data_IF_033352592118
#
_entry.id   IF_033352592118
#
_cell.length_a   1.000
_cell.length_b   1.000
_cell.length_c   1.000
_cell.angle_alpha   90.00
_cell.angle_beta   90.00
_cell.angle_gamma   90.00
#
_symmetry.space_group_name_H-M   'P 1'
#
loop_
_entity.id
_entity.type
_entity.pdbx_description
1 polymer ?
#
# COMPACT_ATOMS: atom_id res chain seq x y z
N UNK A 1 -4.31 44.47 38.31
CA UNK A 1 -5.19 43.79 37.02
C UNK A 1 -4.66 43.30 35.95
N UNK A 2 -3.40 44.17 35.07
CA UNK A 2 -2.48 43.67 33.80
C UNK A 2 -1.69 42.73 34.54
N UNK A 3 -0.74 42.48 35.73
CA UNK A 3 -0.17 41.15 35.88
C UNK A 3 -0.70 40.02 35.96
N UNK A 4 -1.78 39.64 36.53
CA UNK A 4 -2.63 38.33 36.34
C UNK A 4 -2.99 37.95 35.35
N UNK A 5 -3.75 39.03 33.75
CA UNK A 5 -3.86 38.77 32.55
C UNK A 5 -2.75 38.34 31.69
N UNK A 6 -1.51 38.38 32.34
CA UNK A 6 -0.44 37.79 31.74
C UNK A 6 0.16 36.57 32.15
N UNK A 7 -0.28 36.11 32.73
CA UNK A 7 0.28 34.77 34.01
C UNK A 7 -0.89 33.86 32.93
N UNK A 8 -2.12 34.06 33.37
CA UNK A 8 -3.26 33.32 32.82
C UNK A 8 -3.01 33.07 31.26
N UNK A 9 -2.51 34.19 30.54
CA UNK A 9 -2.22 34.04 29.13
C UNK A 9 -1.07 33.00 28.88
N UNK A 10 -0.35 33.11 29.33
CA UNK A 10 0.89 32.10 29.22
C UNK A 10 0.67 30.65 29.66
N UNK A 11 -0.01 30.59 30.60
CA UNK A 11 -0.39 29.30 30.92
C UNK A 11 -1.57 28.89 30.02
N UNK A 12 -2.50 29.62 29.43
CA UNK A 12 -3.42 29.24 28.16
C UNK A 12 -2.72 28.09 27.02
N UNK A 13 -1.59 29.38 26.43
CA UNK A 13 -0.34 29.24 25.38
C UNK A 13 0.31 27.75 25.94
N UNK A 14 0.55 27.51 27.07
CA UNK A 14 1.63 26.14 27.20
C UNK A 14 0.19 25.11 27.77
N UNK A 15 -0.78 25.34 27.90
CA UNK A 15 -1.87 23.68 27.90
C UNK A 15 -2.03 23.90 26.39
N UNK A 16 -2.26 24.71 25.88
CA UNK A 16 -2.34 24.53 23.94
C UNK A 16 -1.29 24.04 23.27
N UNK A 17 0.01 24.06 23.92
CA UNK A 17 1.09 23.70 22.89
C UNK A 17 1.26 22.11 23.69
N UNK A 18 1.11 21.57 24.73
CA UNK A 18 1.26 20.43 25.26
C UNK A 18 -0.23 19.41 24.74
N UNK A 19 -1.25 20.04 23.88
CA UNK A 19 -2.41 18.93 23.90
C UNK A 19 -2.74 18.90 22.01
N UNK A 20 -1.36 19.54 21.33
CA UNK A 20 -0.89 19.61 19.36
C UNK A 20 0.28 18.02 19.27
N UNK A 21 0.27 17.65 19.82
CA UNK A 21 1.67 16.48 19.40
C UNK A 21 0.46 15.47 19.00
N UNK A 22 0.38 15.21 17.87
CA UNK A 22 -0.25 13.73 17.09
C UNK A 22 1.16 13.22 17.62
N UNK A 23 1.24 11.98 18.01
CA UNK A 23 2.08 10.80 17.98
C UNK A 23 2.05 10.85 16.48
N UNK A 24 3.39 10.96 15.93
CA UNK A 24 3.71 10.29 14.25
C UNK A 24 3.92 8.84 14.52
N UNK A 25 3.81 8.24 13.35
CA UNK A 25 3.55 6.81 13.40
C UNK A 25 5.18 6.48 13.66
N UNK A 26 5.80 5.62 14.50
CA UNK A 26 6.93 5.31 14.76
C UNK A 26 7.07 4.15 13.38
N UNK A 27 8.61 4.68 12.63
CA UNK A 27 8.80 3.38 11.52
C UNK A 27 9.48 2.75 12.50
N UNK A 28 8.95 1.02 11.79
CA UNK A 28 9.52 -0.02 12.40
C UNK A 28 9.91 -1.18 11.06
N UNK A 29 9.92 -0.72 9.95
CA UNK A 29 10.75 -1.10 9.07
C UNK A 29 11.74 -0.12 8.39
N UNK A 30 11.64 -0.16 7.82
CA UNK A 30 13.07 -0.13 6.04
C UNK A 30 11.49 0.29 4.94
N UNK A 31 11.57 1.50 4.52
CA UNK A 31 10.98 1.52 3.11
C UNK A 31 10.92 -0.16 2.23
N UNK A 32 10.16 0.13 1.85
CA UNK A 32 9.86 -1.16 0.75
C UNK A 32 8.95 -0.79 -0.47
N UNK A 33 8.62 -2.14 -1.69
CA UNK A 33 7.78 -1.84 -2.49
C UNK A 33 6.77 -2.79 -2.53
N UNK A 34 5.15 -2.54 -2.72
CA UNK A 34 4.38 -3.37 -2.97
C UNK A 34 3.26 -3.13 -4.15
N UNK A 35 2.65 -4.22 -4.64
CA UNK A 35 1.62 -3.60 -5.38
C UNK A 35 0.34 -3.49 -4.26
N UNK A 36 -0.24 -2.06 -4.38
CA UNK A 36 -1.48 -1.74 -3.93
C UNK A 36 -2.74 -1.85 -4.78
N UNK A 37 -4.00 -2.78 -4.66
CA UNK A 37 -4.89 -2.35 -5.36
C UNK A 37 -6.34 -1.65 -4.21
N UNK A 38 -7.29 -1.03 -5.06
CA UNK A 38 -8.54 -0.98 -4.19
C UNK A 38 -9.70 -1.76 -4.27
N UNK A 39 -9.95 -2.79 -3.17
CA UNK A 39 -11.21 -3.69 -2.72
C UNK A 39 -11.98 -3.02 -2.24
N UNK A 40 -12.99 -4.17 -1.54
CA UNK A 40 -14.27 -3.23 -1.30
C UNK A 40 -13.79 -3.08 0.28
N UNK A 41 -15.05 -2.55 1.08
CA UNK A 41 -15.05 -2.83 3.00
C UNK A 41 -15.50 -4.00 3.07
N UNK A 42 -13.97 -4.43 3.77
CA UNK A 42 -14.68 -5.77 4.44
C UNK A 42 -15.26 -5.53 6.09
N UNK A 43 -16.18 -6.29 6.70
CA UNK A 43 -17.13 -6.66 7.66
C UNK A 43 -16.35 -7.52 8.37
N UNK A 44 -15.65 -8.14 8.71
CA UNK A 44 -14.69 -8.92 9.42
C UNK A 44 -13.80 -9.61 8.63
N UNK A 45 -12.51 -9.70 8.39
CA UNK A 45 -11.31 -10.20 7.60
C UNK A 45 -11.22 -11.53 8.59
N UNK A 46 -10.27 -12.17 7.93
CA UNK A 46 -9.34 -13.26 8.22
C UNK A 46 -8.44 -12.96 9.56
N UNK A 47 -8.49 -11.64 10.16
CA UNK A 47 -7.91 -11.49 11.35
C UNK A 47 -8.87 -11.81 12.70
N UNK A 48 -10.22 -12.15 11.99
CA UNK A 48 -11.20 -12.39 13.02
C UNK A 48 -11.48 -10.89 14.00
N UNK A 49 -11.38 -9.84 13.35
CA UNK A 49 -11.75 -8.29 13.95
C UNK A 49 -13.28 -8.50 14.26
N UNK A 50 -14.19 -7.87 14.50
CA UNK A 50 -15.48 -7.31 14.19
C UNK A 50 -15.84 -6.47 13.23
N UNK A 51 -16.90 -6.07 12.98
CA UNK A 51 -17.14 -4.98 11.97
C UNK A 51 -16.62 -3.29 12.18
N UNK A 52 -16.33 -2.87 11.34
CA UNK A 52 -15.12 -1.51 11.62
C UNK A 52 -15.79 -0.53 12.78
N UNK A 53 -17.19 -0.37 12.80
CA UNK A 53 -18.15 -0.11 14.01
C UNK A 53 -18.68 -0.97 15.23
N UNK A 54 -17.84 -1.83 15.13
CA UNK A 54 -18.22 -2.47 16.60
C UNK A 54 -17.04 -2.32 17.83
N UNK A 55 -17.04 -2.88 18.76
CA UNK A 55 -16.42 -3.13 19.74
C UNK A 55 -14.69 -3.63 19.66
N UNK A 56 -15.00 -5.00 18.60
CA UNK A 56 -13.79 -5.33 18.18
C UNK A 56 -13.22 -4.85 16.97
N UNK A 57 -13.87 -4.14 16.27
CA UNK A 57 -13.84 -3.65 15.06
C UNK A 57 -11.91 -2.97 14.82
N UNK A 58 -11.73 -2.85 13.57
CA UNK A 58 -10.86 -1.76 13.35
C UNK A 58 -11.04 -0.87 12.58
N UNK A 59 -10.31 0.49 12.75
CA UNK A 59 -11.20 1.64 11.53
C UNK A 59 -10.95 0.94 10.07
N UNK A 60 -11.82 2.12 9.20
CA UNK A 60 -12.44 2.23 7.85
C UNK A 60 -10.79 2.24 7.40
N UNK A 61 -9.44 2.69 7.93
CA UNK A 61 -8.22 2.40 7.24
C UNK A 61 -7.66 1.08 7.13
N UNK A 62 -7.83 0.48 6.87
CA UNK A 62 -7.76 -0.80 6.52
C UNK A 62 -7.09 -1.80 5.73
N UNK A 63 -6.22 -2.44 5.72
CA UNK A 63 -5.92 -3.27 4.41
C UNK A 63 -5.98 -5.13 4.33
N UNK A 64 -5.92 -5.84 3.59
CA UNK A 64 -5.93 -7.11 3.23
C UNK A 64 -4.66 -7.09 2.43
N UNK A 65 -3.82 -7.76 2.91
CA UNK A 65 -2.75 -8.43 2.52
C UNK A 65 -2.62 -9.73 1.72
N UNK A 66 -2.08 -10.04 0.76
CA UNK A 66 -1.60 -11.67 -0.06
C UNK A 66 -1.34 -12.42 0.92
N UNK A 67 -1.30 -13.61 0.50
CA UNK A 67 -1.28 -14.98 1.46
C UNK A 67 0.26 -14.73 2.03
N UNK A 68 1.16 -14.60 0.71
CA UNK A 68 2.55 -14.39 1.45
C UNK A 68 3.07 -13.60 2.22
N UNK A 69 2.69 -12.23 2.32
CA UNK A 69 2.73 -11.53 3.39
C UNK A 69 1.95 -11.26 4.67
N UNK A 70 0.92 -11.99 4.45
CA UNK A 70 0.16 -12.13 5.54
C UNK A 70 0.75 -13.05 6.80
N UNK A 71 1.73 -14.26 6.49
CA UNK A 71 2.43 -14.86 7.11
C UNK A 71 1.71 -15.62 8.05
N UNK A 72 0.27 -16.43 7.69
CA UNK A 72 -0.23 -17.12 8.76
C UNK A 72 -0.65 -16.58 9.98
N UNK A 73 -1.26 -15.01 9.50
CA UNK A 73 -1.95 -14.07 10.50
C UNK A 73 -1.38 -13.21 11.57
N UNK A 74 0.28 -13.67 11.39
CA UNK A 74 1.24 -12.87 12.33
C UNK A 74 1.21 -11.44 11.89
N UNK A 75 1.06 -10.86 10.60
CA UNK A 75 0.53 -9.73 10.25
C UNK A 75 -0.70 -9.23 10.73
N UNK A 76 -1.59 -9.95 11.45
CA UNK A 76 -3.01 -9.16 11.82
C UNK A 76 -2.81 -8.11 13.17
N UNK A 77 -3.42 -7.10 12.73
CA UNK A 77 -3.63 -5.48 13.81
C UNK A 77 -1.94 -5.07 13.19
N UNK A 78 -1.31 -5.44 12.26
CA UNK A 78 -0.02 -4.55 12.10
C UNK A 78 -0.12 -3.25 11.05
N UNK A 79 0.25 -2.28 11.89
CA UNK A 79 0.20 -0.95 10.67
C UNK A 79 1.18 -0.37 9.50
N UNK A 80 0.74 -0.42 8.30
CA UNK A 80 1.60 -0.04 7.61
C UNK A 80 1.43 1.60 6.84
N UNK A 81 2.45 2.67 7.03
CA UNK A 81 2.21 3.59 5.93
C UNK A 81 2.90 3.06 5.10
N UNK A 82 1.31 3.24 3.92
CA UNK A 82 1.97 3.32 2.39
C UNK A 82 1.71 4.84 1.33
N UNK A 83 2.31 4.55 0.53
CA UNK A 83 2.33 6.13 -0.09
C UNK A 83 1.95 5.17 -1.97
N UNK A 84 1.17 6.05 -2.74
CA UNK A 84 0.63 5.89 -3.86
C UNK A 84 1.19 7.14 -4.42
N UNK A 85 0.07 7.20 -5.98
CA UNK A 85 0.58 7.57 -7.09
C UNK A 85 0.53 9.19 -7.02
N UNK A 86 -0.44 9.74 -6.07
CA UNK A 86 -0.22 10.96 -5.55
C UNK A 86 0.83 11.50 -4.74
N UNK A 87 2.02 10.80 -4.28
CA UNK A 87 2.91 11.24 -3.40
C UNK A 87 2.52 11.44 -1.72
N UNK A 88 1.26 10.98 -1.68
CA UNK A 88 1.05 11.17 -0.42
C UNK A 88 0.89 9.82 0.33
N UNK A 89 1.33 10.00 2.04
CA UNK A 89 0.52 8.50 2.85
C UNK A 89 -0.49 8.25 3.45
N UNK A 90 -0.65 7.28 3.62
CA UNK A 90 -1.94 6.35 4.37
C UNK A 90 -1.38 5.49 5.46
N UNK A 91 -1.73 5.55 6.75
CA UNK A 91 -1.85 4.53 7.41
C UNK A 91 -3.05 3.42 7.38
N UNK A 92 -2.54 2.08 7.47
CA UNK A 92 -3.56 0.96 7.34
C UNK A 92 -3.34 0.38 8.50
N UNK A 93 -4.02 -0.74 8.98
CA UNK A 93 -4.25 -1.73 9.44
C UNK A 93 -4.84 -2.92 9.12
N UNK A 94 -3.70 -4.39 9.04
CA UNK A 94 -4.03 -5.18 8.33
C UNK A 94 -4.93 -5.78 9.03
N UNK A 95 -5.85 -6.47 8.61
CA UNK A 95 -6.98 -7.36 8.53
C UNK A 95 -7.44 -8.34 8.55
N UNK A 96 -7.08 -8.48 7.03
CA UNK A 96 -7.47 -9.94 6.07
C UNK A 96 -6.56 -10.21 5.37
N UNK A 97 -6.48 -11.43 4.78
CA UNK A 97 -5.87 -11.56 4.14
C UNK A 97 -6.48 -11.99 2.49
N UNK A 98 -5.88 -12.22 0.99
CA UNK A 98 -6.26 -12.55 0.43
C UNK A 98 -5.42 -13.58 -0.72
N UNK A 99 -5.97 -15.03 -0.70
CA UNK A 99 -5.27 -16.39 -1.06
C UNK A 99 -4.72 -16.19 -2.48
N UNK A 100 -3.69 -16.62 -2.71
CA UNK A 100 -3.17 -17.04 -4.04
C UNK A 100 -4.23 -17.27 -4.97
N UNK A 101 -4.02 -16.73 -6.34
CA UNK A 101 -5.02 -17.01 -7.12
C UNK A 101 -5.78 -15.88 -7.51
N UNK A 102 -6.16 -14.77 -6.30
CA UNK A 102 -7.08 -14.14 -6.05
C UNK A 102 -6.22 -13.23 -6.12
N UNK A 103 -5.08 -13.30 -5.78
CA UNK A 103 -4.10 -12.03 -5.54
C UNK A 103 -2.78 -12.44 -5.86
N UNK A 104 -1.64 -11.19 -6.25
CA UNK A 104 -0.79 -11.78 -6.41
C UNK A 104 0.36 -12.23 -5.39
N UNK A 105 1.35 -13.43 -5.21
CA UNK A 105 1.53 -14.29 -4.49
C UNK A 105 3.14 -13.78 -4.43
N UNK A 106 3.44 -13.51 -4.68
CA UNK A 106 5.24 -13.24 -5.65
C UNK A 106 5.79 -11.79 -4.82
N UNK A 107 5.12 -11.08 -4.37
CA UNK A 107 5.94 -10.03 -3.51
C UNK A 107 4.49 -9.50 -2.92
N UNK A 108 4.75 -8.92 -2.14
CA UNK A 108 3.99 -7.82 -1.17
C UNK A 108 3.11 -7.30 -1.62
N UNK A 109 1.53 -7.73 -1.40
CA UNK A 109 0.61 -6.72 -1.79
C UNK A 109 -0.69 -5.90 -1.08
N UNK A 110 -1.11 -4.80 -0.85
CA UNK A 110 -1.81 -4.86 -0.56
C UNK A 110 -3.22 -4.46 -0.99
N UNK A 111 -4.57 -4.82 -0.65
CA UNK A 111 -5.71 -4.42 -1.27
C UNK A 111 -6.53 -3.86 0.01
N UNK A 112 -6.36 -2.03 -0.63
CA UNK A 112 -7.14 -1.54 0.26
C UNK A 112 -8.29 -1.04 0.48
N UNK A 113 -9.21 -0.64 1.56
CA UNK A 113 -10.75 0.18 1.59
C UNK A 113 -10.53 1.16 0.76
N UNK A 114 -11.55 1.42 -0.14
CA UNK A 114 -11.87 2.46 -0.42
C UNK A 114 -11.43 4.44 -0.15
N UNK A 115 -11.73 4.13 0.99
CA UNK A 115 -11.26 5.06 2.23
C UNK A 115 -9.91 5.52 2.24
N UNK A 116 -8.91 4.30 2.75
CA UNK A 116 -7.45 4.31 2.54
C UNK A 116 -7.13 4.52 0.81
N UNK A 117 -7.16 4.08 0.09
CA UNK A 117 -6.92 4.03 -1.14
C UNK A 117 -7.05 5.58 -1.77
N UNK A 118 -8.19 6.49 -1.60
CA UNK A 118 -8.77 7.31 -2.06
C UNK A 118 -7.40 8.57 -1.75
N UNK A 119 -6.88 7.99 -0.26
CA UNK A 119 -5.87 8.94 0.07
C UNK A 119 -4.66 9.06 -0.74
N UNK A 120 -3.70 8.38 -1.34
CA UNK A 120 -3.10 7.81 -1.89
C UNK A 120 -3.06 8.14 -3.43
N UNK A 121 -4.37 7.81 -3.95
CA UNK A 121 -4.53 8.67 -5.85
C UNK A 121 -5.69 8.60 -5.69
N UNK A 122 -5.29 9.87 -6.80
CA UNK A 122 -6.04 10.80 -7.35
C UNK A 122 -6.52 10.02 -8.72
N UNK A 123 -6.48 9.16 -9.19
CA UNK A 123 -6.18 8.49 -10.32
C UNK A 123 -7.33 7.70 -10.28
N UNK A 124 -8.20 7.27 -11.41
CA UNK A 124 -9.30 6.53 -11.87
C UNK A 124 -8.88 5.09 -11.98
N UNK A 125 -7.62 4.37 -12.08
CA UNK A 125 -6.97 3.24 -11.78
C UNK A 125 -7.07 2.92 -10.16
N UNK A 126 -7.58 1.70 -10.46
CA UNK A 126 -7.28 0.72 -8.67
C UNK A 126 -6.32 1.02 -8.38
N UNK A 127 -5.24 0.61 -9.30
CA UNK A 127 -3.87 -0.11 -8.80
C UNK A 127 -3.00 0.43 -9.15
N UNK A 128 -1.66 0.49 -8.20
CA UNK A 128 -0.51 1.04 -8.03
C UNK A 128 0.38 0.18 -8.13
N UNK A 129 1.28 -0.03 -9.40
CA UNK A 129 2.78 -1.24 -9.11
C UNK A 129 3.75 -0.82 -8.03
N UNK A 130 4.05 0.48 -7.73
CA UNK A 130 5.14 0.84 -7.61
C UNK A 130 4.79 0.94 -5.91
N UNK A 131 4.27 1.12 -4.96
CA UNK A 131 3.56 1.33 -4.17
C UNK A 131 4.92 1.39 -2.75
N UNK A 132 5.30 2.42 -2.54
CA UNK A 132 5.90 2.79 -1.57
C UNK A 132 5.63 2.31 -0.24
N UNK A 133 5.59 1.33 1.43
CA UNK A 133 5.25 0.94 2.22
C UNK A 133 6.57 0.92 3.44
N UNK A 134 5.98 0.92 4.29
CA UNK A 134 6.98 0.41 5.98
C UNK A 134 5.92 0.23 6.60
N UNK A 135 6.01 -0.74 7.78
CA UNK A 135 5.95 -1.30 9.00
C UNK A 135 6.02 0.04 9.89
N UNK A 136 4.94 0.12 10.52
CA UNK A 136 5.15 1.36 11.16
C UNK A 136 4.29 1.09 13.25
N UNK A 137 4.45 2.10 13.33
CA UNK A 137 3.42 1.71 14.97
C UNK A 137 2.16 2.69 14.42
N UNK A 138 1.11 1.49 15.46
CA UNK A 138 -0.55 2.13 15.19
C UNK A 138 -1.12 3.25 15.98
N UNK A 139 -1.54 3.96 15.62
CA UNK A 139 -2.32 4.76 16.02
C UNK A 139 -3.46 4.88 17.27
N UNK A 140 -3.46 3.98 17.75
CA UNK A 140 -4.19 3.02 18.88
C UNK A 140 -4.39 3.76 20.04
N UNK A 141 -5.55 3.74 20.83
CA UNK A 141 -5.61 4.44 21.88
C UNK A 141 -5.96 3.84 22.87
N UNK A 142 -4.92 3.69 24.41
CA UNK A 142 -5.73 3.15 25.48
C UNK A 142 -4.81 1.89 25.58
N UNK A 143 -5.52 1.04 26.42
CA UNK A 143 -4.69 -0.25 26.73
C UNK A 143 -4.98 -1.56 25.01
N UNK A 144 -4.40 -2.44 25.51
CA UNK A 144 -4.60 -3.55 24.73
C UNK A 144 -5.58 -4.45 25.07
N UNK A 145 -6.55 -5.20 24.12
CA UNK A 145 -7.61 -5.70 24.86
C UNK A 145 -7.64 -7.17 24.43
N UNK A 146 -8.44 -7.52 25.37
CA UNK A 146 -8.88 -8.88 25.09
C UNK A 146 -10.36 -9.26 24.87
N UNK A 147 -10.45 -10.28 24.37
CA UNK A 147 -12.02 -10.97 24.51
C UNK A 147 -11.87 -12.63 24.14
N UNK A 148 -13.03 -13.55 25.31
CA UNK A 148 -12.59 -14.70 25.42
C UNK A 148 -14.08 -14.55 23.95
N UNK A 149 -13.78 -16.01 23.25
CA UNK A 149 -15.22 -16.51 22.49
C UNK A 149 -16.08 -17.10 23.28
N UNK A 150 -17.48 -17.29 22.85
CA UNK A 150 -18.22 -17.62 23.20
C UNK A 150 -18.26 -19.25 23.15
N UNK A 151 -17.76 -19.82 22.45
CA UNK A 151 -17.38 -21.37 22.75
C UNK A 151 -16.11 -21.82 23.99
N UNK A 152 -15.37 -20.81 24.30
CA UNK A 152 -14.58 -20.83 25.49
C UNK A 152 -15.03 -21.28 26.84
N UNK A 153 -14.36 -22.38 27.26
CA UNK A 153 -14.43 -22.66 28.52
C UNK A 153 -13.12 -22.92 29.45
N UNK A 154 -13.56 -24.02 30.38
CA UNK A 154 -12.14 -23.98 31.58
C UNK A 154 -11.57 -24.96 30.86
N UNK A 155 -11.79 -25.86 29.49
CA UNK A 155 -11.02 -26.96 28.81
C UNK A 155 -10.39 -26.32 27.58
N UNK A 156 -10.86 -25.12 27.01
CA UNK A 156 -10.90 -24.51 26.03
C UNK A 156 -10.63 -23.05 25.52
N UNK A 157 -9.77 -22.42 25.81
CA UNK A 157 -9.87 -21.14 25.39
C UNK A 157 -9.89 -20.58 24.38
N UNK A 158 -10.30 -19.28 23.35
CA UNK A 158 -9.91 -19.00 22.86
C UNK A 158 -10.18 -17.78 22.76
N UNK A 159 -9.18 -16.28 22.53
CA UNK A 159 -8.74 -14.91 22.79
C UNK A 159 -8.66 -14.20 21.33
N UNK A 160 -9.41 -13.78 21.66
CA UNK A 160 -9.13 -12.30 20.38
C UNK A 160 -8.24 -11.18 20.63
N UNK A 161 -7.06 -11.00 20.33
CA UNK A 161 -6.29 -9.77 20.97
C UNK A 161 -6.32 -8.91 19.79
N UNK A 162 -6.36 -7.61 20.46
CA UNK A 162 -6.81 -6.40 19.74
C UNK A 162 -6.49 -5.28 19.96
N UNK A 163 -6.52 -3.65 19.51
CA UNK A 163 -5.90 -2.52 19.95
C UNK A 163 -4.47 -2.66 19.92
N UNK A 164 -3.77 -3.70 19.39
CA UNK A 164 -1.85 -3.31 19.89
C UNK A 164 -1.77 -2.03 19.03
N UNK A 165 -0.63 -1.64 19.60
CA UNK A 165 0.15 -0.49 19.17
C UNK A 165 0.99 -1.16 17.65
N UNK A 166 1.48 -2.11 18.46
CA UNK A 166 2.39 -3.12 17.54
C UNK A 166 2.13 -4.60 17.36
N UNK A 167 2.87 -5.20 16.76
CA UNK A 167 2.79 -6.57 16.63
C UNK A 167 3.00 -7.60 17.44
N UNK A 168 2.00 -8.10 17.07
CA UNK A 168 1.89 -9.65 18.58
C UNK A 168 2.75 -10.44 18.35
N UNK A 169 4.00 -10.95 18.72
CA UNK A 169 4.84 -12.18 18.95
C UNK A 169 4.32 -13.50 19.59
N UNK A 170 3.19 -13.64 20.76
CA UNK A 170 3.28 -14.50 21.28
C UNK A 170 2.52 -13.89 22.79
N UNK A 171 1.27 -15.04 22.29
CA UNK A 171 0.09 -15.55 24.05
C UNK A 171 0.36 -16.10 24.55
N UNK A 172 0.53 -15.89 25.90
CA UNK A 172 1.00 -17.55 26.93
C UNK A 172 -0.18 -17.02 28.25
N UNK A 173 -0.01 -18.32 28.77
CA UNK A 173 -1.58 -18.58 29.85
C UNK A 173 -1.06 -19.25 31.17
N UNK A 174 -1.40 -18.89 32.36
CA UNK A 174 -0.94 -19.40 33.39
C UNK A 174 -2.00 -19.66 34.15
N UNK A 175 -2.48 -21.12 34.57
CA UNK A 175 -4.06 -21.14 35.70
C UNK A 175 -3.03 -21.66 36.71
N UNK A 176 -3.66 -21.33 38.37
CA UNK A 176 -3.25 -21.67 39.48
C UNK A 176 -2.55 -23.25 39.56
N UNK A 177 -3.25 -23.65 38.43
CA UNK A 177 -2.69 -25.32 38.91
C UNK A 177 -1.41 -25.91 37.30
N UNK A 178 -1.04 -24.65 37.32
CA UNK A 178 -0.03 -24.55 36.13
C UNK A 178 1.54 -24.11 37.19
N UNK A 179 2.71 -24.88 36.70
CA UNK A 179 4.31 -24.72 37.27
C UNK A 179 4.62 -23.57 36.28
N UNK A 180 4.42 -23.51 35.13
CA UNK A 180 4.41 -22.52 34.13
C UNK A 180 3.79 -22.13 33.07
N UNK A 181 3.73 -21.20 32.48
CA UNK A 181 3.42 -20.27 31.29
C UNK A 181 3.40 -21.57 30.75
N UNK A 182 1.96 -21.41 29.49
CA UNK A 182 2.02 -22.31 28.28
C UNK A 182 1.60 -21.26 27.64
N UNK A 183 2.09 -21.93 26.24
CA UNK A 183 1.79 -20.92 24.74
C UNK A 183 0.20 -21.23 24.44
N UNK A 184 -0.17 -20.04 23.81
CA UNK A 184 -1.87 -20.14 23.14
C UNK A 184 -1.03 -20.42 21.43
N UNK A 185 -1.70 -20.75 21.05
CA UNK A 185 -1.14 -21.37 19.57
C UNK A 185 -2.28 -20.11 18.64
N UNK A 186 -1.72 -19.40 17.94
CA UNK A 186 -2.24 -18.56 17.06
C UNK A 186 -3.03 -19.33 15.87
N UNK A 187 -4.23 -19.23 15.55
CA UNK A 187 -5.29 -19.42 14.56
C UNK A 187 -5.40 -19.15 13.35
N UNK A 188 -3.90 -18.52 12.83
CA UNK A 188 -4.01 -17.73 11.64
C UNK A 188 -4.68 -16.73 11.28
N UNK A 189 -5.13 -15.68 12.34
CA UNK A 189 -5.86 -14.63 12.95
C UNK A 189 -5.67 -13.69 13.85
N UNK A 190 -5.79 -13.30 14.60
CA UNK A 190 -5.57 -12.50 15.64
C UNK A 190 -6.31 -13.36 16.84
N UNK A 191 -6.35 -14.23 17.03
CA UNK A 191 -7.36 -15.25 17.74
C UNK A 191 -5.75 -16.21 18.30
N UNK A 192 -6.02 -16.49 19.59
CA UNK A 192 -5.31 -17.34 19.92
C UNK A 192 -5.64 -18.51 20.76
N UNK A 193 -5.33 -20.09 21.06
CA UNK A 193 -6.28 -21.00 21.13
C UNK A 193 -5.43 -21.83 22.33
N UNK A 194 -5.60 -21.98 23.16
CA UNK A 194 -5.36 -23.03 24.58
C UNK A 194 -5.64 -24.37 24.78
N UNK A 195 -5.68 -24.98 24.63
CA UNK A 195 -5.87 -26.99 25.22
C UNK A 195 -4.99 -27.31 25.52
N UNK A 196 -5.44 -28.26 26.24
CA UNK A 196 -4.30 -28.89 26.81
C UNK A 196 -4.44 -30.51 27.59
N UNK A 197 -5.33 -31.26 26.24
CA UNK A 197 -5.32 -32.44 26.51
C UNK A 197 -6.63 -33.01 27.25
N UNK A 198 -7.28 -32.46 27.54
CA UNK A 198 -8.64 -32.47 28.58
C UNK A 198 -8.45 -31.79 30.13
N UNK A 199 -7.05 -31.05 29.91
CA UNK A 199 -6.79 -30.84 31.45
C UNK A 199 -7.65 -29.44 31.36
N UNK A 200 -8.01 -28.79 32.77
CA UNK A 200 -8.56 -27.54 33.13
C UNK A 200 -7.94 -26.57 33.56
N UNK A 201 -8.24 -25.72 32.95
CA UNK A 201 -7.60 -24.44 33.90
C UNK A 201 -8.57 -24.12 35.00
N UNK A 202 -7.52 -23.60 35.86
CA UNK A 202 -7.93 -23.09 37.57
C UNK A 202 -8.02 -21.96 37.51
N UNK A 203 -8.77 -20.79 37.54
CA UNK A 203 -8.66 -19.44 37.96
C UNK A 203 -8.28 -18.96 39.30
N UNK A 204 -7.68 -17.41 39.05
CA UNK A 204 -7.31 -16.92 38.46
C UNK A 204 -6.33 -17.39 38.08
N UNK A 205 -6.07 -17.05 36.33
CA UNK A 205 -5.31 -16.67 35.38
C UNK A 205 -4.53 -15.92 35.15
N UNK A 206 -3.26 -15.85 34.15
CA UNK A 206 -2.66 -14.77 33.97
C UNK A 206 -2.27 -14.66 32.47
N UNK A 207 -2.62 -13.65 31.73
CA UNK A 207 -2.51 -13.80 30.30
C UNK A 207 -1.55 -12.49 30.08
N UNK A 208 -0.18 -13.86 29.71
CA UNK A 208 0.51 -12.55 29.28
C UNK A 208 0.42 -12.44 27.31
N UNK A 209 1.17 -11.09 27.19
CA UNK A 209 1.04 -11.09 25.73
C UNK A 209 2.52 -10.42 25.23
N UNK A 210 3.13 -10.65 24.24
CA UNK A 210 4.42 -10.43 24.03
C UNK A 210 4.21 -9.59 22.56
N UNK A 211 5.11 -8.41 22.63
CA UNK A 211 5.45 -7.95 21.16
C UNK A 211 6.48 -8.30 20.11
N UNK A 212 6.34 -8.51 18.63
CA UNK A 212 7.23 -8.45 17.75
C UNK A 212 8.77 -7.96 18.40
N UNK A 213 8.52 -6.83 19.25
CA UNK A 213 9.97 -6.17 19.76
C UNK A 213 9.91 -6.57 21.09
N UNK A 214 9.40 -7.92 21.87
CA UNK A 214 9.94 -8.21 23.30
C UNK A 214 9.05 -7.73 24.21
N UNK A 215 8.59 -6.55 24.20
CA UNK A 215 7.55 -5.87 24.95
C UNK A 215 6.50 -6.64 25.77
N UNK A 216 6.29 -7.11 26.95
CA UNK A 216 4.92 -7.85 27.17
C UNK A 216 4.44 -6.73 27.92
N UNK A 217 2.81 -7.38 28.26
CA UNK A 217 1.37 -6.77 29.34
C UNK A 217 0.83 -8.40 29.78
N UNK A 218 0.24 -7.80 30.70
CA UNK A 218 -0.22 -8.72 31.94
C UNK A 218 -1.67 -8.41 32.11
N UNK A 219 -2.89 -9.43 32.03
CA UNK A 219 -3.98 -9.29 32.17
C UNK A 219 -4.32 -10.46 33.48
N UNK A 220 -4.67 -10.81 34.63
CA UNK A 220 -4.89 -11.16 35.24
C UNK A 220 -6.37 -11.35 35.69
N UNK A 221 -7.29 -12.53 35.57
CA UNK A 221 -8.54 -12.87 35.18
C UNK A 221 -9.01 -13.74 36.34
N UNK A 222 -10.07 -13.38 37.16
CA UNK A 222 -10.30 -14.48 38.37
C UNK A 222 -11.32 -15.34 37.76
N UNK A 223 -12.03 -15.20 37.01
CA UNK A 223 -13.36 -15.85 36.62
C UNK A 223 -13.43 -15.77 34.84
N UNK A 224 -14.06 -16.84 34.09
CA UNK A 224 -13.88 -16.57 32.25
C UNK A 224 -14.88 -15.57 32.81
N UNK A 225 -14.82 -14.77 31.69
CA UNK A 225 -16.21 -13.88 31.41
C UNK A 225 -15.99 -13.90 29.77
N UNK A 226 -17.14 -14.47 29.16
CA UNK A 226 -17.06 -14.77 27.20
C UNK A 226 -17.46 -14.06 27.15
N UNK A 227 -17.31 -13.34 26.26
CA UNK A 227 -17.40 -12.20 24.62
C UNK A 227 -17.80 -10.73 25.50
N UNK A 228 -17.04 -10.17 26.88
CA UNK A 228 -17.02 -9.41 27.82
C UNK A 228 -15.11 -9.05 27.16
N UNK A 229 -15.01 -7.60 26.92
CA UNK A 229 -14.01 -7.53 26.53
C UNK A 229 -13.19 -6.51 27.90
N UNK A 230 -12.13 -6.95 28.22
CA UNK A 230 -11.08 -6.99 29.11
C UNK A 230 -9.65 -6.05 28.53
N UNK A 231 -9.20 -5.00 29.26
CA UNK A 231 -8.13 -4.16 28.99
C UNK A 231 -7.14 -5.22 30.24
N UNK A 232 -6.00 -4.99 29.25
CA UNK A 232 -4.88 -5.26 29.80
C UNK A 232 -4.02 -3.84 30.51
N UNK A 233 -3.22 -3.99 31.30
CA UNK A 233 -2.45 -3.17 32.11
C UNK A 233 -2.26 -1.66 31.37
N UNK A 234 -1.41 -2.23 30.01
CA UNK A 234 -1.24 -0.75 28.89
C UNK A 234 -1.20 -1.43 27.89
N UNK A 235 -0.97 -0.89 26.47
CA UNK A 235 -0.03 -0.65 25.34
C UNK A 235 1.30 -1.54 25.50
N UNK A 236 1.69 -2.15 24.33
CA UNK A 236 2.99 -2.14 24.06
C UNK A 236 3.94 -1.08 24.16
N UNK A 237 5.19 -0.89 24.90
CA UNK A 237 6.15 -0.10 24.24
C UNK A 237 6.46 0.28 22.75
N UNK A 238 6.31 1.22 21.95
CA UNK A 238 6.99 1.54 20.81
C UNK A 238 8.17 1.39 21.31
N UNK A 239 9.03 0.79 20.35
CA UNK A 239 10.76 1.05 20.45
C UNK A 239 10.83 2.41 19.39
N UNK A 240 11.57 2.94 19.90
CA UNK A 240 12.14 4.31 19.45
C UNK A 240 13.71 3.48 18.58
N UNK A 241 13.58 5.16 17.41
CA UNK A 241 14.67 4.50 16.38
C UNK A 241 15.23 3.19 15.59
N UNK A 242 14.07 2.29 15.98
CA UNK A 242 14.37 0.91 15.57
C UNK A 242 15.01 1.03 14.00
N UNK A 243 14.88 2.29 13.21
CA UNK A 243 15.06 2.03 11.89
C UNK A 243 15.93 3.97 11.74
N UNK A 244 17.12 3.65 12.06
CA UNK A 244 18.32 4.94 12.36
C UNK A 244 18.06 5.99 10.83
N UNK A 245 18.18 7.18 10.92
CA UNK A 245 17.53 7.38 9.11
C UNK A 245 16.64 7.32 8.45
N UNK A 246 15.56 6.86 8.98
CA UNK A 246 14.31 6.33 8.18
C UNK A 246 13.56 8.03 7.48
N UNK A 247 13.56 7.99 6.15
CA UNK A 247 13.27 9.17 5.82
C UNK A 247 12.13 9.42 6.53
N UNK A 248 11.55 10.77 6.02
CA UNK A 248 10.05 11.06 6.51
C UNK A 248 8.81 10.64 6.33
N UNK A 249 9.11 9.55 4.54
CA UNK A 249 7.81 9.19 4.37
C UNK A 249 8.72 8.44 2.88
N UNK A 250 8.44 6.77 2.89
CA UNK A 250 8.54 5.66 1.78
C UNK A 250 8.03 6.71 0.42
N UNK A 251 8.84 6.81 -0.41
CA UNK A 251 8.59 7.19 -2.04
C UNK A 251 8.11 6.33 -2.85
N UNK A 252 7.70 6.31 -3.94
CA UNK A 252 7.34 5.21 -4.74
C UNK A 252 8.45 4.58 -5.12
N UNK A 253 8.04 3.04 -5.28
CA UNK A 253 9.41 2.37 -5.50
C UNK A 253 10.46 1.98 -6.61
N UNK A 254 11.06 2.12 -7.28
CA UNK A 254 11.66 2.25 -8.11
C UNK A 254 10.99 1.07 -9.53
N UNK A 255 10.07 1.88 -10.58
CA UNK A 255 9.23 1.15 -11.64
C UNK A 255 10.44 0.33 -12.13
N UNK A 256 10.34 -0.68 -12.80
CA UNK A 256 10.81 -1.62 -13.69
C UNK A 256 11.42 -0.34 -14.88
N UNK A 257 12.99 -0.88 -15.06
CA UNK A 257 13.36 0.52 -15.90
C UNK A 257 12.93 0.34 -17.64
N UNK A 258 12.53 -1.44 -17.70
CA UNK A 258 11.92 -1.86 -18.96
C UNK A 258 10.60 -1.43 -19.17
N UNK A 259 10.21 -1.08 -20.49
CA UNK A 259 9.13 -0.21 -20.70
C UNK A 259 8.51 -1.07 -21.66
N UNK A 260 9.18 -1.51 -22.89
CA UNK A 260 8.60 -2.27 -23.93
C UNK A 260 9.99 -3.04 -24.21
N UNK A 261 10.28 -4.13 -24.46
CA UNK A 261 11.20 -4.96 -25.25
C UNK A 261 10.57 -6.40 -26.23
N UNK A 262 9.27 -6.63 -26.53
CA UNK A 262 8.42 -7.64 -27.35
C UNK A 262 6.78 -7.32 -26.78
N UNK A 263 6.99 -7.26 -25.69
CA UNK A 263 5.37 -6.60 -25.21
C UNK A 263 5.39 -5.74 -24.20
N UNK A 264 4.49 -4.83 -24.13
CA UNK A 264 4.63 -4.07 -22.71
C UNK A 264 4.81 -4.56 -21.18
N UNK A 265 5.80 -4.00 -20.35
CA UNK A 265 6.09 -4.59 -19.21
C UNK A 265 4.88 -4.26 -18.52
N UNK A 266 5.01 -5.18 -17.50
CA UNK A 266 4.08 -5.29 -16.62
C UNK A 266 3.11 -3.49 -15.40
N UNK A 267 2.14 -3.40 -15.68
CA UNK A 267 1.91 -1.73 -15.55
C UNK A 267 1.75 -1.09 -16.22
N UNK A 268 2.52 -1.10 -17.28
CA UNK A 268 2.26 -0.34 -18.53
C UNK A 268 1.56 -0.70 -19.72
N UNK A 269 0.35 0.80 -20.05
CA UNK A 269 -0.78 0.28 -21.02
C UNK A 269 -0.72 1.32 -22.08
N UNK A 270 -1.18 1.10 -22.88
CA UNK A 270 -1.05 2.10 -24.26
C UNK A 270 -2.59 3.09 -23.32
N UNK A 271 -2.67 3.93 -22.93
CA UNK A 271 -3.74 4.80 -22.85
C UNK A 271 -3.68 6.38 -23.11
N UNK A 272 -4.96 6.86 -23.78
CA UNK A 272 -4.85 8.09 -24.43
C UNK A 272 -4.02 8.52 -25.46
N UNK A 273 -4.01 7.55 -26.15
CA UNK A 273 -3.10 7.91 -27.44
C UNK A 273 -4.15 8.86 -28.57
N UNK A 274 -3.78 9.58 -29.44
CA UNK A 274 -4.59 10.78 -29.97
C UNK A 274 -4.45 10.90 -31.37
N UNK A 275 -5.28 11.07 -32.11
CA UNK A 275 -5.44 10.92 -33.61
C UNK A 275 -4.55 10.03 -34.08
N UNK A 276 -4.56 8.66 -33.91
CA UNK A 276 -3.71 7.59 -34.59
C UNK A 276 -4.78 6.30 -35.78
N UNK A 277 -4.76 5.81 -35.98
CA UNK A 277 -4.49 4.71 -36.40
C UNK A 277 -3.87 3.32 -36.68
N UNK A 278 -4.13 2.17 -36.94
CA UNK A 278 -3.37 0.76 -36.73
C UNK A 278 -1.96 0.96 -35.88
N UNK A 279 -2.72 0.49 -34.36
CA UNK A 279 -1.96 0.16 -33.72
C UNK A 279 -1.57 -1.35 -33.01
N UNK A 280 -0.64 -1.68 -33.36
CA UNK A 280 0.54 -3.15 -33.37
C UNK A 280 1.52 -3.21 -32.43
N UNK A 281 0.61 -4.15 -31.63
CA UNK A 281 2.06 -4.46 -30.38
C UNK A 281 3.46 -4.83 -30.19
N UNK A 282 2.69 -6.07 -31.41
CA UNK A 282 3.50 -7.20 -31.26
C UNK A 282 3.49 -7.53 -33.02
N UNK A 283 4.11 -6.39 -33.59
CA UNK A 283 4.43 -6.13 -35.43
C UNK A 283 5.92 -7.63 -35.12
N UNK A 284 5.83 -8.19 -35.72
CA UNK A 284 7.27 -9.37 -36.48
C UNK A 284 7.73 -9.19 -37.11
N UNK A 285 7.41 -7.69 -38.27
CA UNK A 285 7.55 -8.20 -39.44
C UNK A 285 9.02 -7.72 -39.78
N UNK A 286 9.71 -6.87 -38.41
CA UNK A 286 10.75 -6.39 -38.61
C UNK A 286 11.18 -5.38 -37.28
N UNK A 287 10.88 -6.12 -36.46
CA UNK A 287 11.81 -5.50 -34.90
C UNK A 287 13.40 -5.61 -34.93
N UNK A 288 13.18 -3.93 -34.16
CA UNK A 288 14.88 -3.84 -33.77
C UNK A 288 15.71 -5.12 -33.24
N UNK A 289 15.34 -5.70 -32.10
CA UNK A 289 15.74 -6.83 -31.63
C UNK A 289 14.22 -7.85 -31.07
N UNK A 290 14.70 -9.22 -30.68
CA UNK A 290 13.76 -9.73 -30.38
C UNK A 290 12.51 -10.22 -31.31
N UNK A 291 11.35 -10.37 -30.50
CA UNK A 291 10.54 -10.94 -31.92
C UNK A 291 9.42 -9.82 -32.19
N UNK A 292 8.67 -8.91 -31.73
CA UNK A 292 8.40 -7.89 -32.20
C UNK A 292 8.45 -6.09 -31.41
N UNK A 293 7.83 -5.56 -32.36
CA UNK A 293 8.25 -3.57 -32.29
C UNK A 293 6.81 -3.08 -31.98
N UNK A 294 6.33 -2.35 -31.34
CA UNK A 294 5.06 -1.59 -31.11
C UNK A 294 5.00 -0.79 -32.52
N UNK A 295 4.23 -0.89 -33.87
CA UNK A 295 3.70 0.17 -34.68
C UNK A 295 2.72 0.53 -34.16
N UNK A 296 2.30 1.68 -34.95
CA UNK A 296 1.38 2.88 -35.05
C UNK A 296 1.21 3.78 -35.82
N UNK A 297 0.39 4.29 -36.70
CA UNK A 297 0.17 5.14 -37.42
C UNK A 297 -0.27 6.39 -36.87
N UNK A 298 0.24 7.67 -36.67
CA UNK A 298 0.04 8.55 -36.50
C UNK A 298 -0.72 9.75 -37.45
N UNK A 299 -1.57 10.17 -37.03
CA UNK A 299 -2.73 11.05 -38.04
C UNK A 299 -2.82 12.61 -38.05
N UNK A 300 -2.03 13.05 -39.08
CA UNK A 300 -2.01 14.92 -39.14
C UNK A 300 -1.01 15.24 -37.61
N UNK A 301 -0.81 16.76 -37.65
CA UNK A 301 -0.10 17.17 -36.92
C UNK A 301 -0.46 17.11 -35.30
N UNK A 302 0.26 16.82 -34.23
CA UNK A 302 -0.43 16.57 -32.75
C UNK A 302 -1.25 15.35 -32.25
N UNK A 303 -0.64 14.54 -33.23
CA UNK A 303 -0.73 13.12 -32.73
C UNK A 303 0.20 12.49 -32.11
N UNK A 304 0.12 11.30 -31.41
CA UNK A 304 0.37 10.52 -30.43
C UNK A 304 0.14 9.17 -29.77
N UNK A 305 1.23 8.58 -30.27
CA UNK A 305 1.05 7.35 -28.71
C UNK A 305 1.89 7.70 -27.52
N UNK A 306 0.60 7.51 -26.64
CA UNK A 306 1.05 7.26 -25.36
C UNK A 306 0.87 6.26 -24.58
N UNK A 307 2.15 5.57 -23.88
CA UNK A 307 2.19 4.48 -23.06
C UNK A 307 2.02 5.19 -21.29
N UNK A 308 1.14 4.92 -20.58
CA UNK A 308 1.26 4.92 -19.44
C UNK A 308 1.52 3.88 -18.33
N UNK A 309 1.51 4.62 -17.27
CA UNK A 309 1.72 2.83 -16.51
C UNK A 309 0.65 3.66 -15.20
N UNK A 310 -0.01 2.18 -15.12
CA UNK A 310 -1.23 2.46 -13.51
C UNK A 310 -0.51 2.53 -12.53
N UNK A 311 -0.95 3.28 -11.77
CA UNK A 311 -0.23 4.18 -10.59
C UNK A 311 0.82 5.13 -10.76
N UNK A 312 1.74 5.68 -11.52
CA UNK A 312 2.27 6.52 -12.35
C UNK A 312 3.47 6.00 -11.83
N UNK A 313 5.21 6.73 -11.89
CA UNK A 313 6.10 6.22 -11.74
C UNK A 313 6.77 7.70 -11.50
N UNK A 314 7.95 7.16 -10.54
CA UNK A 314 8.72 7.77 -9.94
C UNK A 314 10.26 8.51 -10.50
N UNK A 315 10.37 9.87 -11.46
CA UNK A 315 11.33 9.66 -12.42
C UNK A 315 12.80 9.98 -11.81
N UNK A 316 12.84 9.99 -10.31
CA UNK A 316 14.35 10.19 -9.59
C UNK A 316 15.24 9.25 -9.63
N UNK A 317 14.40 8.51 -10.17
CA UNK A 317 15.45 6.80 -10.21
C UNK A 317 16.22 6.87 -11.71
N UNK A 318 16.16 7.50 -12.19
CA UNK A 318 16.53 7.37 -13.91
C UNK A 318 17.00 8.95 -14.43
N UNK A 319 17.71 8.66 -15.34
CA UNK A 319 18.55 10.27 -15.88
C UNK A 319 18.10 10.49 -17.13
N UNK A 320 17.47 9.52 -17.60
CA UNK A 320 17.10 9.56 -19.31
C UNK A 320 15.72 8.31 -19.80
N UNK A 321 16.37 8.32 -20.64
CA UNK A 321 15.23 6.83 -21.66
C UNK A 321 15.90 7.03 -22.83
N UNK A 322 16.04 5.50 -23.54
CA UNK A 322 16.45 4.98 -24.49
C UNK A 322 15.56 4.23 -25.43
N UNK A 323 15.09 3.97 -26.73
CA UNK A 323 14.31 3.40 -27.31
C UNK A 323 15.07 3.26 -28.84
N UNK A 324 14.43 1.92 -29.62
CA UNK A 324 15.06 1.82 -31.03
C UNK A 324 13.84 2.66 -31.57
N UNK A 325 13.89 3.50 -32.65
CA UNK A 325 13.01 3.69 -33.90
C UNK A 325 13.04 3.77 -35.24
N UNK A 326 12.21 3.86 -35.71
CA UNK A 326 11.86 3.42 -37.29
C UNK A 326 10.92 3.94 -37.59
N UNK A 327 10.73 4.91 -39.11
CA UNK A 327 9.28 5.04 -39.79
C UNK A 327 9.61 5.14 -40.85
N UNK A 328 8.83 4.54 -41.86
CA UNK A 328 8.20 4.28 -43.26
C UNK A 328 8.30 5.23 -44.70
N UNK A 329 8.60 6.89 -43.72
CA UNK A 329 8.80 7.91 -44.37
C UNK A 329 9.85 8.23 -43.64
N UNK A 330 11.13 9.44 -44.33
CA UNK A 330 11.55 10.76 -43.55
C UNK A 330 10.56 11.18 -42.65
N UNK A 331 11.30 11.17 -41.47
CA UNK A 331 10.12 11.86 -40.30
C UNK A 331 11.02 12.80 -39.54
N UNK A 332 10.45 14.45 -39.67
CA UNK A 332 11.21 14.86 -39.24
C UNK A 332 10.48 15.59 -37.53
N UNK A 333 8.93 15.84 -37.56
CA UNK A 333 7.94 16.17 -36.47
C UNK A 333 7.94 15.41 -35.38
N UNK A 334 8.84 14.38 -35.15
CA UNK A 334 8.88 13.31 -33.86
C UNK A 334 9.89 14.05 -33.11
N UNK A 335 8.46 14.02 -31.57
CA UNK A 335 8.72 14.43 -30.54
C UNK A 335 8.53 13.63 -29.51
N UNK A 336 8.98 13.51 -28.27
CA UNK A 336 8.82 13.01 -26.89
C UNK A 336 8.74 13.68 -25.71
N UNK A 337 7.69 13.51 -24.93
CA UNK A 337 7.11 14.34 -24.20
C UNK A 337 6.40 13.47 -23.35
N UNK A 338 6.45 14.34 -21.40
CA UNK A 338 5.78 13.18 -20.55
C UNK A 338 4.25 13.65 -20.60
N UNK A 339 3.41 14.12 -19.56
CA UNK A 339 2.02 14.58 -19.78
C UNK A 339 1.86 16.04 -20.09
N UNK A 340 2.89 17.03 -20.04
CA UNK A 340 2.68 18.51 -19.97
C UNK A 340 3.78 19.12 -20.61
N UNK A 341 3.43 20.44 -21.91
CA UNK A 341 3.93 21.37 -22.20
C UNK A 341 5.30 22.04 -23.01
N UNK A 342 6.16 20.68 -22.92
CA UNK A 342 7.64 20.79 -23.35
C UNK A 342 8.10 19.35 -24.04
N UNK A 343 8.38 19.42 -25.40
CA UNK A 343 9.03 17.75 -25.78
C UNK A 343 10.29 18.30 -26.28
N UNK A 344 11.00 17.11 -26.59
CA UNK A 344 12.55 16.94 -26.78
C UNK A 344 12.41 16.41 -28.30
N UNK A 345 13.27 16.23 -29.36
CA UNK A 345 13.51 16.24 -30.42
C UNK A 345 14.89 15.69 -30.44
N UNK A 346 15.26 14.87 -31.29
CA UNK A 346 16.81 14.43 -31.87
C UNK A 346 17.00 15.75 -32.38
N UNK A 347 18.44 16.15 -32.19
CA UNK A 347 19.14 17.09 -32.57
C UNK A 347 19.98 16.54 -34.21
N UNK A 348 20.03 16.83 -35.16
CA UNK A 348 20.21 16.67 -36.43
C UNK A 348 20.02 15.62 -36.96
N UNK A 349 18.83 14.66 -36.45
CA UNK A 349 18.77 13.11 -36.91
C UNK A 349 17.04 13.50 -37.30
N UNK A 350 17.04 12.87 -38.39
CA UNK A 350 15.88 12.35 -39.27
C UNK A 350 15.86 11.00 -39.48
N UNK A 351 14.24 10.57 -38.61
CA UNK A 351 13.86 9.17 -38.51
C UNK A 351 13.45 9.12 -39.70
N UNK A 352 13.70 7.51 -40.35
CA UNK A 352 13.31 7.01 -41.67
C UNK A 352 13.19 5.72 -41.48
N UNK A 353 13.08 4.64 -42.76
CA UNK A 353 12.86 3.36 -42.47
C UNK A 353 13.92 2.20 -41.73
N UNK A 354 15.26 2.92 -41.63
CA UNK A 354 16.50 2.37 -40.70
C UNK A 354 16.32 2.43 -39.49
N UNK A 355 16.20 1.36 -38.55
CA UNK A 355 16.06 1.41 -36.93
C UNK A 355 17.28 1.94 -36.47
N UNK A 356 16.86 2.83 -36.01
CA UNK A 356 17.56 3.98 -35.24
C UNK A 356 17.54 4.32 -33.43
N UNK A 357 18.76 4.45 -32.76
CA UNK A 357 18.72 3.96 -31.81
C UNK A 357 18.86 5.34 -31.29
N UNK A 358 17.94 5.96 -29.96
CA UNK A 358 17.70 7.50 -29.13
C UNK A 358 17.54 7.08 -27.91
N UNK A 359 18.20 8.35 -27.79
CA UNK A 359 18.35 8.56 -26.62
C UNK A 359 18.61 10.05 -25.70
N UNK A 360 17.94 10.27 -24.44
CA UNK A 360 17.13 11.48 -24.12
C UNK A 360 17.37 11.56 -22.79
N UNK A 361 18.07 12.69 -22.07
CA UNK A 361 18.46 13.06 -20.59
C UNK A 361 17.09 13.24 -20.07
N UNK A 362 16.72 13.30 -19.52
CA UNK A 362 15.60 14.21 -18.25
C UNK A 362 16.23 15.75 -17.81
N UNK A 363 17.15 16.07 -17.74
CA UNK A 363 17.64 16.96 -18.17
C UNK A 363 17.36 18.37 -19.21
N UNK A 364 16.85 17.32 -20.20
CA UNK A 364 16.89 18.18 -21.64
C UNK A 364 15.19 18.40 -22.15
N UNK A 365 14.34 18.13 -20.63
CA UNK A 365 12.99 18.44 -21.08
C UNK A 365 12.20 18.37 -19.42
N UNK A 366 11.32 19.55 -19.51
CA UNK A 366 10.38 19.50 -18.34
C UNK A 366 9.43 18.34 -17.84
N UNK A 367 9.62 18.20 -16.41
CA UNK A 367 9.17 17.07 -16.04
C UNK A 367 8.83 17.36 -14.02
N UNK A 368 7.61 16.09 -14.25
CA UNK A 368 7.51 16.47 -12.73
C UNK A 368 8.57 15.22 -12.11
N UNK A 369 8.69 15.26 -10.52
CA UNK A 369 8.96 13.94 -10.19
C UNK A 369 8.32 12.65 -10.05
N UNK A 370 6.85 12.83 -10.34
CA UNK A 370 6.06 11.90 -10.65
C UNK A 370 5.08 12.26 -11.68
N UNK A 371 5.46 11.08 -12.78
CA UNK A 371 4.77 11.24 -13.61
C UNK A 371 4.31 9.87 -14.12
N UNK A 372 3.00 9.90 -15.38
CA UNK A 372 1.72 9.18 -15.95
C UNK A 372 1.92 8.07 -16.82
N UNK A 373 2.88 8.80 -17.90
CA UNK A 373 2.68 8.36 -19.31
C UNK A 373 3.63 9.09 -19.89
N UNK A 374 4.39 8.69 -21.00
CA UNK A 374 5.87 8.85 -21.58
C UNK A 374 4.68 9.01 -23.29
N UNK A 375 4.88 10.19 -24.00
CA UNK A 375 4.52 9.76 -25.44
C UNK A 375 5.62 9.90 -26.67
N UNK A 376 5.00 9.50 -27.71
CA UNK A 376 6.23 9.88 -28.73
C UNK A 376 4.59 10.66 -29.73
N UNK A 377 5.03 11.84 -30.18
CA UNK A 377 4.54 12.68 -30.78
C UNK A 377 4.84 12.93 -32.04
N UNK A 378 3.41 13.33 -33.21
CA UNK A 378 3.65 13.99 -34.06
C UNK A 378 3.76 15.13 -34.69
N UNK A 379 4.43 16.30 -35.32
CA UNK A 379 4.50 17.24 -35.37
C UNK A 379 4.23 17.87 -36.74
N UNK A 380 4.55 17.21 -37.50
CA UNK A 380 3.87 17.10 -39.05
C UNK A 380 2.56 17.25 -39.42
N UNK A 381 2.28 17.76 -40.49
CA UNK A 381 0.57 17.88 -40.62
C UNK A 381 0.77 17.03 -41.39
N UNK A 382 1.61 16.14 -41.65
CA UNK A 382 1.51 14.38 -42.79
C UNK A 382 1.47 13.26 -41.78
N UNK A 383 0.52 11.87 -42.14
CA UNK A 383 0.28 10.96 -41.26
C UNK A 383 1.64 10.21 -41.44
N UNK A 384 2.23 9.63 -40.29
CA UNK A 384 3.15 9.05 -39.91
C UNK A 384 3.17 7.45 -39.31
N UNK A 385 3.51 6.33 -40.37
CA UNK A 385 3.56 5.05 -39.35
C UNK A 385 5.16 5.04 -39.21
N UNK A 386 5.07 4.50 -37.70
CA UNK A 386 6.21 4.30 -37.06
C UNK A 386 6.52 3.30 -36.06
N UNK A 387 7.49 2.59 -35.91
CA UNK A 387 7.66 1.27 -35.16
C UNK A 387 8.57 1.97 -33.95
N UNK A 388 8.26 1.58 -32.37
CA UNK A 388 9.44 1.74 -31.85
C UNK A 388 9.92 -0.04 -30.72
N UNK A 389 10.79 0.22 -30.03
CA UNK A 389 11.35 -0.98 -29.94
C UNK A 389 12.44 -0.90 -28.61
N UNK A 390 12.58 -1.29 -27.71
CA UNK A 390 13.12 -1.49 -26.48
C UNK A 390 13.13 -0.31 -26.09
N UNK A 391 12.07 -0.16 -25.53
CA UNK A 391 11.78 0.79 -24.93
C UNK A 391 12.55 1.30 -23.24
N UNK A 392 13.01 2.13 -22.43
CA UNK A 392 13.64 1.16 -21.48
C UNK A 392 13.97 2.79 -20.58
N UNK A 393 13.82 3.34 -19.41
CA UNK A 393 14.53 3.98 -18.46
C UNK A 393 16.15 4.13 -18.48
N UNK A 394 17.04 4.69 -18.39
CA UNK A 394 18.59 5.10 -18.13
C UNK A 394 18.52 5.20 -16.43
N UNK A 395 19.05 3.97 -15.75
CA UNK A 395 19.20 4.37 -14.29
C UNK A 395 20.05 5.68 -13.88
N UNK A 396 19.96 6.02 -13.05
CA UNK A 396 20.74 7.40 -12.19
C UNK A 396 21.66 6.99 -11.39
N UNK A 397 23.02 7.35 -11.70
CA UNK A 397 23.76 6.49 -10.76
C UNK A 397 23.52 7.12 -9.60
N UNK A 398 23.06 7.62 -8.72
CA UNK A 398 22.91 8.02 -7.34
C UNK A 398 21.60 7.65 -6.08
N UNK A 399 21.08 6.55 -7.15
CA UNK A 399 19.55 6.50 -6.63
C UNK A 399 19.33 5.05 -6.53
N UNK A 400 20.04 4.35 -6.37
CA UNK A 400 20.21 2.68 -5.84
C UNK A 400 20.19 2.10 -4.98
N UNK A 401 19.21 2.74 -4.36
CA UNK A 401 18.89 2.23 -3.10
C UNK A 401 18.61 0.74 -3.24
N UNK A 402 19.36 -0.15 -2.89
CA UNK A 402 18.81 -1.83 -3.54
C UNK A 402 18.14 -1.29 -2.39
N UNK A 403 16.76 -2.11 -2.93
CA UNK A 403 15.20 -2.35 -2.23
C UNK A 403 15.85 -3.22 -1.55
N UNK A 404 16.05 -3.34 -0.15
CA UNK A 404 16.79 -4.08 0.93
C UNK A 404 15.07 -5.16 1.14
N UNK A 405 15.68 -6.73 0.63
CA UNK A 405 14.94 -7.71 1.70
C UNK A 405 14.95 -7.89 2.16
N UNK A 406 14.11 -7.91 3.08
CA UNK A 406 13.50 -7.91 4.28
C UNK A 406 14.38 -8.45 5.10
N UNK A 407 15.12 -8.38 6.76
CA UNK A 407 16.05 -9.48 6.84
C UNK A 407 14.92 -10.49 7.14
N UNK A 408 15.41 -11.75 6.78
CA UNK A 408 14.80 -13.39 7.16
C UNK A 408 14.76 -13.36 8.57
N UNK A 409 13.94 -13.27 9.32
CA UNK A 409 13.78 -13.07 10.55
C UNK A 409 12.96 -14.59 10.48
N UNK A 410 14.42 -15.37 11.06
CA UNK A 410 14.31 -16.86 10.75
C UNK A 410 12.75 -17.17 12.08
N UNK A 411 11.93 -18.11 11.74
CA UNK A 411 10.87 -18.36 12.13
C UNK A 411 11.25 -19.54 13.14
N UNK A 412 11.83 -19.18 14.41
CA UNK A 412 12.17 -20.35 15.48
C UNK A 412 11.46 -20.58 16.09
N UNK A 413 10.18 -21.89 15.35
CA UNK A 413 9.66 -22.98 15.64
C UNK A 413 8.52 -23.46 14.75
N UNK A 414 9.40 -25.24 15.20
CA UNK A 414 8.70 -26.26 14.12
C UNK A 414 7.51 -26.28 14.96
N UNK A 415 5.98 -26.47 14.27
CA UNK A 415 5.02 -26.68 14.59
C UNK A 415 4.05 -27.33 13.33
N UNK A 416 4.35 -28.76 13.60
CA UNK A 416 3.71 -29.80 13.25
C UNK A 416 2.33 -29.91 13.05
N UNK A 417 1.74 -29.48 11.65
CA UNK A 417 0.27 -29.74 11.63
C UNK A 417 -0.10 -31.11 10.83
N UNK A 418 -1.02 -31.65 11.52
CA UNK A 418 -1.33 -32.97 11.03
C UNK A 418 -2.92 -32.84 10.05
N UNK A 419 -2.94 -32.74 9.15
CA UNK A 419 -3.95 -32.49 8.24
C UNK A 419 -5.31 -33.67 7.84
N UNK A 420 -6.24 -33.86 8.83
CA UNK A 420 -7.03 -34.91 8.37
C UNK A 420 -8.12 -34.27 7.49
N UNK A 421 -7.96 -35.33 6.06
CA UNK A 421 -8.64 -34.61 4.37
C UNK A 421 -10.35 -35.04 4.91
N UNK A 422 -11.11 -34.21 4.47
CA UNK A 422 -12.30 -34.05 3.94
C UNK A 422 -12.54 -33.62 2.24
N UNK A 423 -13.66 -34.46 2.04
CA UNK A 423 -13.76 -34.81 0.28
C UNK A 423 -14.51 -33.55 0.13
N UNK A 424 -14.56 -33.08 -1.43
CA UNK A 424 -15.16 -32.50 -2.56
C UNK A 424 -16.76 -32.89 -2.94
N UNK A 425 -16.80 -32.08 -2.96
CA UNK A 425 -18.78 -32.11 -3.94
C UNK A 425 -18.94 -31.34 -4.72
N UNK A 426 -18.53 -31.17 -5.96
CA UNK A 426 -18.92 -30.39 -7.09
C UNK A 426 -20.57 -29.74 -6.92
N UNK A 427 -20.66 -28.71 -7.70
CA UNK A 427 -21.76 -28.30 -7.96
C UNK A 427 -21.71 -26.99 -9.43
N UNK A 428 -22.03 -26.72 -10.26
CA UNK A 428 -21.95 -26.13 -11.69
C UNK A 428 -23.25 -25.44 -11.37
N UNK A 429 -23.28 -23.91 -12.14
CA UNK A 429 -24.53 -23.14 -12.90
C UNK A 429 -23.39 -21.72 -12.75
N UNK A 430 -23.37 -21.13 -14.28
CA UNK A 430 -24.04 -20.87 -15.23
C UNK A 430 -24.72 -18.84 -14.85
N UNK A 431 -24.15 -17.86 -15.74
CA UNK A 431 -24.36 -16.81 -16.46
C UNK A 431 -25.53 -15.91 -16.00
N UNK A 432 -24.99 -14.49 -15.43
CA UNK A 432 -25.78 -13.90 -16.42
C UNK A 432 -25.00 -12.31 -16.24
N UNK A 433 -24.54 -11.71 -17.49
CA UNK A 433 -24.01 -9.81 -17.65
C UNK A 433 -25.13 -9.26 -17.42
N UNK A 434 -25.15 -7.92 -16.70
CA UNK A 434 -26.12 -7.27 -16.90
C UNK A 434 -25.22 -6.05 -16.52
N UNK A 435 -25.41 -5.10 -17.63
CA UNK A 435 -24.80 -3.87 -17.96
C UNK A 435 -25.67 -2.85 -17.20
N UNK A 436 -25.12 -1.75 -16.37
CA UNK A 436 -26.04 -0.72 -15.63
C UNK A 436 -25.32 0.50 -15.98
N UNK A 437 -25.87 1.33 -16.27
CA UNK A 437 -25.48 2.87 -16.55
C UNK A 437 -25.40 3.54 -15.17
N UNK A 438 -24.84 4.19 -15.27
CA UNK A 438 -24.85 4.86 -13.64
C UNK A 438 -24.73 6.46 -14.14
N UNK A 439 -25.42 7.45 -14.49
CA UNK A 439 -25.59 8.73 -13.92
C UNK A 439 -24.89 9.53 -13.32
N UNK A 440 -24.09 10.32 -13.65
CA UNK A 440 -23.36 11.40 -12.76
C UNK A 440 -23.95 12.44 -12.00
N UNK A 441 -23.95 12.85 -10.93
CA UNK A 441 -24.74 13.47 -9.55
C UNK A 441 -23.60 14.27 -9.03
N UNK A 442 -23.53 15.32 -9.49
CA UNK A 442 -22.91 16.78 -9.26
C UNK A 442 -23.29 16.74 -7.70
N UNK A 443 -22.19 17.17 -6.94
CA UNK A 443 -21.90 17.27 -5.18
C UNK A 443 -21.82 18.62 -5.20
N UNK A 444 -22.33 19.40 -4.69
CA UNK A 444 -21.47 20.82 -4.02
C UNK A 444 -20.84 20.54 -2.86
N UNK A 445 -19.24 21.51 -2.94
CA UNK A 445 -19.20 21.06 -1.37
C UNK A 445 -19.65 22.30 -0.61
N UNK A 446 -19.65 22.50 0.44
CA UNK A 446 -19.97 23.80 1.81
C UNK A 446 -19.35 23.40 2.46
N UNK A 447 -17.84 23.62 2.99
CA UNK A 447 -17.57 24.00 4.50
C UNK A 447 -16.90 25.26 4.95
N UNK A 448 -17.18 26.63 4.95
CA UNK A 448 -16.44 27.64 5.38
C UNK A 448 -17.05 27.88 7.25
N UNK A 449 -16.55 26.97 8.15
CA UNK A 449 -16.82 27.39 9.82
C UNK A 449 -15.68 27.50 10.37
N UNK A 450 -14.26 27.34 10.02
CA UNK A 450 -13.34 27.18 11.17
C UNK A 450 -12.78 28.01 11.09
N UNK A 451 -12.88 28.85 9.98
CA UNK A 451 -12.05 30.35 9.89
C UNK A 451 -12.59 31.79 10.93
N UNK A 452 -13.97 31.14 11.20
CA UNK A 452 -14.33 32.53 12.47
C UNK A 452 -14.02 32.04 13.76
N UNK A 453 -13.88 30.94 14.19
CA UNK A 453 -13.28 30.69 15.49
C UNK A 453 -12.27 31.66 15.68
N UNK A 454 -11.20 31.41 15.11
CA UNK A 454 -9.98 31.97 14.79
C UNK A 454 -10.26 33.27 15.28
N UNK A 455 -10.79 34.61 14.11
CA UNK A 455 -11.00 35.54 14.32
C UNK A 455 -11.86 36.64 15.42
N UNK A 456 -12.90 35.90 16.07
CA UNK A 456 -13.15 36.09 17.57
C UNK A 456 -12.40 35.89 18.52
N UNK A 457 -11.58 35.21 18.37
CA UNK A 457 -10.44 35.02 19.35
C UNK A 457 -9.51 36.27 19.35
N UNK A 458 -9.09 36.86 18.27
CA UNK A 458 -8.49 37.50 17.94
C UNK A 458 -8.98 39.27 18.63
N UNK A 459 -10.40 39.39 18.81
CA UNK A 459 -11.25 40.40 18.53
C UNK A 459 -11.16 40.73 20.03
N UNK A 460 -11.59 39.02 21.13
CA UNK A 460 -11.48 39.50 22.75
C UNK A 460 -10.41 39.83 22.87
N UNK A 461 -9.27 39.55 22.40
CA UNK A 461 -7.55 39.75 22.97
C UNK A 461 -7.20 41.62 22.62
N UNK A 462 -8.31 42.39 22.59
CA UNK A 462 -7.61 43.69 22.20
C UNK A 462 -8.18 44.61 22.80
#
# INVERSE_FOLDING_TARGET
MRRTLIIKSIVLIQLLFVLGLKSENVPLSTCMSAQVEQGDILEGGSCEYGAWNSKTGASKMTCTLNEYFYQQGSKCGDCFEVTGSNGKSVTVRAVNFCSKGTCPSDSPFFMLTPEAFSKISDASNPVIHDAGFRKVSCDSTGSLKGQFSNDSNSFYLKLLVFNNEVGISQVSIQGQNMSKPEPMIRQNSAKFVWANGGSQIVFPINITVVSQYGSSVMYTMNTLKKLDIFSFSSNFKVPENLVPGSPKQCLLSQTPSVIYTDSLAEGWDYYSSKDYRFLNETDESNPASGKAAFCVTLVGAKSSLTISRAGNFQLEYFSGIKFNIRSERDWNGFRFYFHQESWWTPVNKTINGQWTQLSMNFTDIKHSSIEHSISFGNEDDENVRFCIDNVSFILAPKNSVEGSKEPTTTPSSTTTVTTIGSESSQESSSTSSTTTHHSSATITSVSSTLFIILLLISILLF
#
